data_IF_960740789981
#
_entry.id   IF_960740789981
#
_cell.length_a   1.000
_cell.length_b   1.000
_cell.length_c   1.000
_cell.angle_alpha   90.00
_cell.angle_beta   90.00
_cell.angle_gamma   90.00
#
_symmetry.space_group_name_H-M   'P 1'
#
loop_
_entity.id
_entity.type
_entity.pdbx_description
1 polymer ?
#
# COMPACT_ATOMS: atom_id res chain seq x y z
N UNK A 1 64.93 -14.82 -2.72
CA UNK A 1 64.11 -14.85 -1.08
C UNK A 1 63.19 -13.32 -1.68
N UNK A 2 62.18 -13.30 -1.36
CA UNK A 2 60.84 -12.49 -0.93
C UNK A 2 61.39 -10.73 -0.73
N UNK A 3 61.09 -9.89 -1.18
CA UNK A 3 59.83 -9.13 -0.82
C UNK A 3 58.96 -8.71 -1.49
N UNK A 4 58.07 -9.11 -1.98
CA UNK A 4 56.63 -8.93 -2.82
C UNK A 4 55.91 -7.98 -1.46
N UNK A 5 55.06 -7.20 -2.37
CA UNK A 5 54.35 -6.28 -1.40
C UNK A 5 54.55 -5.04 -0.94
N UNK A 6 53.80 -3.94 -0.70
CA UNK A 6 52.45 -3.84 -1.22
C UNK A 6 52.17 -2.27 -2.15
N UNK A 7 52.03 -2.25 -3.46
CA UNK A 7 51.58 -1.42 -4.12
C UNK A 7 50.10 -1.43 -3.11
N UNK A 8 49.49 -0.22 -2.47
CA UNK A 8 48.16 0.06 -2.27
C UNK A 8 48.49 1.43 -1.18
N UNK A 9 48.70 2.50 -1.66
CA UNK A 9 48.84 3.88 -1.23
C UNK A 9 46.87 4.04 -1.89
N UNK A 10 46.31 3.79 -0.87
CA UNK A 10 44.88 4.11 -0.24
C UNK A 10 44.70 5.09 -1.49
N UNK A 11 43.51 4.21 -2.08
CA UNK A 11 42.53 5.27 -2.69
C UNK A 11 41.71 5.68 -1.60
N UNK A 12 41.24 7.10 -1.30
CA UNK A 12 40.15 7.18 -0.53
C UNK A 12 38.81 6.98 -1.50
N UNK A 13 38.70 5.42 -1.35
CA UNK A 13 37.16 4.84 -1.56
C UNK A 13 36.04 5.89 -0.67
N UNK A 14 35.74 6.97 -1.68
CA UNK A 14 35.06 7.45 -1.45
C UNK A 14 33.50 6.57 -1.80
N UNK A 15 33.71 5.26 -0.41
CA UNK A 15 32.18 4.70 -0.38
C UNK A 15 31.46 5.85 0.47
N UNK A 16 31.10 6.81 -0.51
CA UNK A 16 29.71 7.73 0.15
C UNK A 16 28.56 6.43 0.92
N UNK A 17 28.86 6.32 1.93
CA UNK A 17 27.77 5.61 2.10
C UNK A 17 26.47 6.14 1.94
N UNK A 18 25.84 5.58 0.72
CA UNK A 18 24.72 6.02 0.11
C UNK A 18 23.37 5.44 1.29
N UNK A 19 23.03 6.44 2.00
CA UNK A 19 22.21 6.41 3.11
C UNK A 19 20.46 6.57 2.42
N UNK A 20 19.73 5.93 2.37
CA UNK A 20 18.58 6.09 1.46
C UNK A 20 18.21 6.15 2.89
N UNK A 21 17.53 7.95 3.20
CA UNK A 21 16.13 7.86 3.86
C UNK A 21 15.01 7.48 3.17
N UNK A 22 14.51 6.42 3.84
CA UNK A 22 12.75 6.43 3.51
C UNK A 22 12.11 7.83 3.08
N UNK A 23 11.24 8.42 2.28
CA UNK A 23 10.38 9.36 2.53
C UNK A 23 9.44 8.89 3.37
N UNK A 24 8.62 9.63 4.31
CA UNK A 24 7.89 8.99 4.89
C UNK A 24 6.40 10.04 4.34
N UNK A 25 5.17 9.97 4.15
CA UNK A 25 4.52 10.51 3.27
C UNK A 25 3.47 10.84 4.12
N UNK A 26 2.93 11.82 4.86
CA UNK A 26 1.50 12.26 5.80
C UNK A 26 0.48 13.18 4.80
N UNK A 27 0.89 13.06 3.58
CA UNK A 27 -0.02 13.61 2.59
C UNK A 27 -0.05 12.89 1.28
N UNK A 28 -0.81 12.43 0.28
CA UNK A 28 -1.17 12.33 -0.71
C UNK A 28 -2.39 12.61 -1.34
N UNK A 29 -2.38 13.16 -2.82
CA UNK A 29 -3.25 13.39 -3.32
C UNK A 29 -3.02 12.58 -5.21
N UNK A 30 -3.95 11.54 -5.77
CA UNK A 30 -3.83 10.90 -6.69
C UNK A 30 -5.18 10.89 -7.60
N UNK A 31 -4.91 11.87 -8.62
CA UNK A 31 -6.30 11.55 -9.92
C UNK A 31 -5.68 10.49 -11.00
N UNK A 32 -7.31 10.22 -11.39
CA UNK A 32 -7.02 8.96 -12.13
C UNK A 32 -8.44 9.25 -12.95
N UNK A 33 -8.55 7.96 -14.04
CA UNK A 33 -9.05 8.32 -15.51
C UNK A 33 -10.03 6.58 -14.98
N UNK A 34 -11.28 6.71 -14.62
CA UNK A 34 -12.24 5.25 -14.37
C UNK A 34 -13.17 4.93 -16.19
N UNK A 35 -12.58 3.49 -16.21
CA UNK A 35 -13.60 3.05 -17.34
C UNK A 35 -14.81 3.62 -17.34
N UNK A 36 -16.14 4.03 -18.29
CA UNK A 36 -17.23 4.27 -18.10
C UNK A 36 -18.07 3.36 -17.44
N UNK A 37 -19.15 3.90 -16.87
CA UNK A 37 -19.82 5.09 -16.83
C UNK A 37 -19.22 6.52 -15.42
N UNK A 38 -18.00 5.19 -14.63
CA UNK A 38 -17.64 6.04 -13.72
C UNK A 38 -16.63 7.49 -13.81
N UNK A 39 -15.90 7.67 -14.84
CA UNK A 39 -15.23 8.79 -15.71
C UNK A 39 -14.02 9.14 -15.04
N UNK A 40 -14.05 9.67 -13.49
CA UNK A 40 -12.97 10.37 -13.07
C UNK A 40 -13.19 9.52 -11.96
N UNK A 41 -11.83 9.45 -11.16
CA UNK A 41 -11.67 9.07 -9.28
C UNK A 41 -10.41 9.97 -9.18
N UNK A 42 -10.66 10.77 -7.96
CA UNK A 42 -9.41 11.64 -7.02
C UNK A 42 -9.30 10.61 -5.30
N UNK A 43 -8.40 10.43 -4.87
CA UNK A 43 -8.28 10.32 -3.64
C UNK A 43 -7.54 11.21 -2.86
N UNK A 44 -7.95 12.10 -2.07
CA UNK A 44 -7.36 12.66 -1.43
C UNK A 44 -6.64 11.99 0.23
N UNK A 45 -5.74 12.26 1.14
CA UNK A 45 -5.35 11.43 2.29
C UNK A 45 -4.07 12.54 3.12
N UNK A 46 -4.61 12.63 4.08
CA UNK A 46 -4.03 13.47 5.31
C UNK A 46 -3.84 12.69 6.14
N UNK A 47 -2.37 12.51 6.63
CA UNK A 47 -2.48 11.75 8.42
C UNK A 47 -1.71 13.24 9.09
N UNK A 48 -2.02 12.37 10.49
CA UNK A 48 -1.07 13.31 11.24
C UNK A 48 0.18 12.81 11.04
N UNK A 49 1.41 14.03 11.62
CA UNK A 49 2.08 13.50 11.24
C UNK A 49 2.56 13.04 12.60
N UNK A 50 2.38 13.13 14.10
CA UNK A 50 2.75 12.96 14.98
C UNK A 50 2.73 11.01 15.13
N UNK A 51 1.70 10.23 14.52
CA UNK A 51 0.99 9.29 14.88
C UNK A 51 0.38 8.14 13.53
N UNK A 52 0.73 9.17 12.48
CA UNK A 52 0.04 8.39 11.19
C UNK A 52 -1.42 7.75 11.40
N UNK A 53 -2.02 8.76 11.65
CA UNK A 53 -3.52 8.29 11.75
C UNK A 53 -4.11 9.14 10.89
N UNK A 54 -5.35 8.79 10.23
CA UNK A 54 -6.26 9.16 9.02
C UNK A 54 -6.79 10.52 10.01
N UNK A 55 -6.29 11.95 9.60
CA UNK A 55 -6.68 13.38 10.04
C UNK A 55 -7.94 13.64 8.70
N UNK A 56 -7.85 13.48 7.54
CA UNK A 56 -8.86 13.71 6.49
C UNK A 56 -8.48 12.97 4.91
N UNK A 57 -9.55 12.54 5.07
CA UNK A 57 -10.18 11.48 3.25
C UNK A 57 -11.08 12.47 2.68
N UNK A 58 -10.70 12.32 1.11
CA UNK A 58 -11.32 12.74 0.07
C UNK A 58 -11.47 12.00 -0.96
N UNK A 59 -12.13 11.23 -1.15
CA UNK A 59 -13.03 10.35 -2.06
C UNK A 59 -13.98 10.84 -3.18
N UNK A 60 -13.37 10.89 -4.79
CA UNK A 60 -14.53 11.87 -5.24
C UNK A 60 -14.81 10.87 -6.28
N UNK A 61 -15.33 9.96 -6.69
CA UNK A 61 -15.92 9.58 -8.35
C UNK A 61 -17.38 10.15 -9.18
N UNK A 62 -16.70 10.28 -10.55
CA UNK A 62 -17.81 10.77 -11.21
C UNK A 62 -17.95 12.69 -10.63
N UNK A 63 -16.89 13.12 -10.34
CA UNK A 63 -17.19 14.32 -9.03
C UNK A 63 -17.76 14.72 -8.20
N UNK A 64 -18.45 13.41 -7.88
CA UNK A 64 -19.40 13.15 -6.20
C UNK A 64 -18.59 12.50 -5.24
N UNK A 65 -18.57 13.87 -4.49
CA UNK A 65 -17.74 13.34 -2.97
C UNK A 65 -18.44 11.80 -2.54
N UNK A 66 -17.39 10.60 -1.94
CA UNK A 66 -17.84 9.87 -1.31
C UNK A 66 -18.07 10.14 0.34
N UNK A 67 -19.03 9.76 0.83
CA UNK A 67 -19.14 9.89 2.26
C UNK A 67 -18.31 8.79 3.35
N UNK A 68 -17.74 8.85 4.21
CA UNK A 68 -17.51 8.14 4.82
C UNK A 68 -17.39 7.95 6.31
N UNK A 69 -18.63 7.19 7.03
CA UNK A 69 -19.11 6.93 8.24
C UNK A 69 -17.96 7.46 9.33
N UNK A 70 -17.73 8.04 10.48
CA UNK A 70 -17.25 8.14 11.75
C UNK A 70 -16.80 6.49 12.16
N UNK A 71 -17.20 5.16 12.35
CA UNK A 71 -16.47 4.48 12.57
C UNK A 71 -15.63 3.49 11.27
N UNK A 72 -16.44 3.98 10.63
CA UNK A 72 -14.86 3.70 8.98
C UNK A 72 -13.70 4.57 8.88
N UNK A 73 -13.48 5.66 9.35
CA UNK A 73 -12.90 7.06 9.49
C UNK A 73 -12.17 6.77 10.81
N UNK A 74 -12.42 5.96 12.04
CA UNK A 74 -11.65 5.69 12.87
C UNK A 74 -11.01 4.58 12.58
N UNK A 75 -11.53 3.34 11.96
CA UNK A 75 -10.65 2.24 11.48
C UNK A 75 -8.69 2.36 10.70
N UNK A 76 -9.16 3.62 10.03
CA UNK A 76 -7.63 4.42 9.64
C UNK A 76 -6.53 5.30 10.12
N UNK A 77 -5.83 4.10 10.88
CA UNK A 77 -4.83 4.57 12.17
C UNK A 77 -3.52 4.07 11.64
N UNK A 78 -2.22 4.38 11.84
CA UNK A 78 -1.06 3.79 11.74
C UNK A 78 -0.76 3.52 10.15
N UNK A 79 -1.01 4.70 8.91
CA UNK A 79 -1.08 4.29 7.67
C UNK A 79 -0.04 4.59 6.92
N UNK A 80 0.68 3.71 6.07
CA UNK A 80 1.96 4.31 4.76
C UNK A 80 1.42 4.57 3.92
N UNK A 81 1.01 5.54 3.58
CA UNK A 81 0.82 6.24 2.46
C UNK A 81 1.87 5.74 0.91
N UNK A 82 3.21 5.64 1.31
CA UNK A 82 3.74 5.13 0.18
C UNK A 82 3.24 3.70 -0.38
N UNK A 83 2.75 3.26 0.76
CA UNK A 83 2.12 2.13 -0.31
C UNK A 83 1.10 1.77 -1.26
N UNK A 84 0.18 3.14 -1.08
CA UNK A 84 -1.05 3.20 -1.35
C UNK A 84 -1.20 2.54 -2.72
N UNK A 85 -2.19 1.74 -3.18
CA UNK A 85 -2.73 1.39 -4.28
C UNK A 85 -3.83 1.69 -4.15
N UNK A 86 -4.72 1.47 -5.69
CA UNK A 86 -6.09 2.20 -6.14
C UNK A 86 -6.33 1.21 -7.55
N UNK A 87 -7.04 0.14 -6.99
CA UNK A 87 -7.09 -0.71 -7.96
C UNK A 87 -9.03 -0.75 -8.28
N UNK A 88 -9.10 -0.75 -9.80
CA UNK A 88 -10.77 -1.26 -10.17
C UNK A 88 -11.13 -2.45 -10.27
N UNK A 89 -11.90 -2.79 -9.98
CA UNK A 89 -12.48 -4.10 -10.37
C UNK A 89 -13.55 -4.61 -11.15
N UNK A 90 -13.56 -4.66 -12.42
CA UNK A 90 -14.86 -4.35 -13.36
C UNK A 90 -15.55 -6.06 -12.77
N UNK A 91 -16.52 -6.54 -12.70
CA UNK A 91 -16.75 -8.01 -12.75
C UNK A 91 -17.88 -8.34 -13.74
N UNK A 92 -17.60 -9.53 -14.40
CA UNK A 92 -18.49 -9.52 -15.28
C UNK A 92 -19.54 -10.24 -15.34
N UNK A 93 -21.20 -9.75 -16.17
CA UNK A 93 -22.25 -9.99 -15.62
C UNK A 93 -22.93 -11.67 -15.48
N UNK A 94 -21.79 -12.55 -15.11
CA UNK A 94 -22.05 -13.78 -14.56
C UNK A 94 -21.55 -13.51 -13.11
N UNK A 95 -20.77 -12.62 -12.03
CA UNK A 95 -20.90 -12.12 -10.93
C UNK A 95 -21.57 -10.83 -10.78
N UNK A 96 -22.63 -11.19 -11.03
CA UNK A 96 -23.28 -9.86 -10.85
C UNK A 96 -24.01 -9.38 -9.34
N UNK A 97 -23.61 -10.02 -8.49
CA UNK A 97 -23.95 -10.15 -6.78
C UNK A 97 -22.53 -9.29 -6.47
N UNK A 98 -21.71 -9.41 -7.00
CA UNK A 98 -20.76 -8.56 -6.73
C UNK A 98 -20.51 -7.05 -6.75
N UNK A 99 -21.22 -6.81 -7.91
CA UNK A 99 -20.98 -5.10 -8.51
C UNK A 99 -19.70 -4.40 -8.90
N UNK A 100 -19.43 -3.92 -9.41
CA UNK A 100 -18.08 -3.08 -9.90
C UNK A 100 -17.58 -2.72 -8.59
N UNK A 101 -16.06 -2.34 -8.26
CA UNK A 101 -15.99 -1.83 -7.24
C UNK A 101 -14.41 -1.27 -7.16
N UNK A 102 -14.16 -0.36 -6.36
CA UNK A 102 -13.43 0.48 -6.08
C UNK A 102 -12.00 0.13 -4.71
N UNK A 103 -11.01 -0.59 -4.77
CA UNK A 103 -10.38 -0.58 -3.94
C UNK A 103 -9.00 0.31 -3.22
N UNK A 104 -8.82 0.64 -2.18
CA UNK A 104 -8.01 1.87 -2.03
C UNK A 104 -6.98 0.83 -0.87
N UNK A 105 -5.66 0.43 -1.26
CA UNK A 105 -5.27 -0.55 -0.16
C UNK A 105 -4.18 0.40 0.26
N UNK A 106 -4.10 0.44 2.04
CA UNK A 106 -2.74 1.15 2.19
C UNK A 106 -2.13 -0.08 3.55
N UNK A 107 -1.25 0.14 3.21
CA UNK A 107 -0.43 -0.68 4.57
C UNK A 107 -0.27 0.37 6.32
N UNK A 108 -0.38 -0.85 6.80
CA UNK A 108 -0.83 -0.18 8.25
C UNK A 108 0.18 -1.03 9.38
N UNK A 109 0.69 -0.23 10.12
CA UNK A 109 1.57 -0.25 11.12
C UNK A 109 3.01 -0.74 10.77
N UNK A 110 3.65 -1.63 11.42
CA UNK A 110 4.78 -1.78 11.09
C UNK A 110 5.42 -2.76 9.96
N UNK A 111 5.93 -3.31 9.06
CA UNK A 111 6.19 -4.32 8.37
C UNK A 111 6.92 -5.69 9.28
N UNK A 112 6.09 -6.52 9.18
CA UNK A 112 6.19 -7.81 9.98
C UNK A 112 7.14 -8.67 8.62
N UNK A 113 8.10 -9.39 9.62
CA UNK A 113 8.75 -10.16 8.90
C UNK A 113 8.06 -11.53 8.76
N UNK A 114 7.52 -11.90 7.97
CA UNK A 114 6.90 -14.35 7.51
C UNK A 114 7.97 -14.15 6.82
N UNK A 115 8.24 -15.65 7.15
CA UNK A 115 8.60 -16.75 6.43
C UNK A 115 7.08 -17.03 5.40
N UNK A 116 7.67 -16.90 4.33
CA UNK A 116 6.53 -17.60 3.17
C UNK A 116 7.01 -18.55 2.28
N UNK A 117 6.62 -19.96 2.20
CA UNK A 117 7.22 -20.50 1.44
C UNK A 117 7.35 -20.44 0.06
N UNK A 118 7.61 -19.96 -0.64
CA UNK A 118 7.46 -20.07 -2.36
C UNK A 118 8.03 -21.00 -2.90
N UNK A 119 7.30 -21.63 -4.00
CA UNK A 119 7.71 -22.60 -4.71
C UNK A 119 9.17 -22.77 -5.47
N UNK A 120 9.95 -21.83 -5.17
CA UNK A 120 11.72 -22.01 -5.37
C UNK A 120 12.34 -21.31 -4.49
N UNK A 121 12.21 -19.81 -4.07
CA UNK A 121 13.37 -18.93 -3.70
C UNK A 121 12.67 -18.24 -2.47
N UNK A 122 13.32 -18.70 -1.31
CA UNK A 122 13.35 -17.84 -0.22
C UNK A 122 13.55 -16.61 -0.10
N UNK A 123 12.36 -15.79 -0.43
CA UNK A 123 12.25 -14.59 0.16
C UNK A 123 11.43 -13.73 1.15
N UNK A 124 12.68 -13.09 2.00
CA UNK A 124 12.23 -12.19 2.79
C UNK A 124 11.66 -10.96 2.56
N UNK A 125 10.05 -11.65 2.03
CA UNK A 125 9.20 -10.45 1.99
C UNK A 125 8.87 -9.94 3.08
N UNK A 126 8.73 -8.69 3.69
CA UNK A 126 8.36 -7.95 4.51
C UNK A 126 6.30 -7.85 4.37
N UNK A 127 5.57 -8.52 5.09
CA UNK A 127 4.14 -8.66 5.49
C UNK A 127 3.70 -7.27 5.84
N UNK A 128 2.71 -6.70 5.52
CA UNK A 128 1.77 -5.68 6.71
C UNK A 128 0.30 -5.89 6.72
N UNK A 129 -0.42 -5.53 7.55
CA UNK A 129 -1.58 -5.32 7.91
C UNK A 129 -2.12 -4.09 6.83
N UNK A 130 -3.30 -4.21 6.51
CA UNK A 130 -3.81 -3.44 5.55
C UNK A 130 -4.85 -3.03 5.59
N UNK A 131 -4.98 -1.77 5.74
CA UNK A 131 -6.28 -0.97 5.38
C UNK A 131 -7.05 -1.07 4.02
N UNK A 132 -8.06 -1.73 4.05
CA UNK A 132 -8.61 -1.92 2.45
C UNK A 132 -9.86 -1.25 2.79
N UNK A 133 -9.98 0.02 1.89
CA UNK A 133 -11.58 0.94 1.70
C UNK A 133 -11.87 0.39 -0.08
N UNK A 134 -13.27 -0.29 0.72
CA UNK A 134 -13.90 -0.70 -0.44
C UNK A 134 -14.94 0.39 -0.68
N UNK A 135 -14.59 0.66 -2.33
CA UNK A 135 -15.89 1.48 -2.36
C UNK A 135 -17.07 0.43 -3.54
N UNK A 136 -18.47 -0.07 -3.22
CA UNK A 136 -19.59 -0.59 -4.15
C UNK A 136 -19.89 0.96 -4.85
N UNK A 137 -20.09 0.97 -6.11
CA UNK A 137 -19.78 2.27 -7.01
C UNK A 137 -21.88 2.68 -6.42
N UNK A 138 -22.59 2.33 -5.46
CA UNK A 138 -23.95 2.33 -5.20
C UNK A 138 -23.95 2.54 -3.84
N UNK A 139 -23.20 1.70 -2.82
CA UNK A 139 -23.08 1.82 -1.33
C UNK A 139 -21.85 3.23 -0.75
N UNK A 140 -22.40 3.08 0.29
CA UNK A 140 -21.35 4.33 1.38
C UNK A 140 -20.06 3.27 1.16
N UNK A 141 -18.75 3.85 1.21
CA UNK A 141 -17.88 3.03 1.24
C UNK A 141 -17.39 2.02 2.73
N UNK A 142 -16.75 0.37 2.79
CA UNK A 142 -16.55 0.41 4.07
C UNK A 142 -15.16 -0.23 3.91
N UNK A 143 -14.39 0.11 5.62
CA UNK A 143 -13.18 0.03 5.54
C UNK A 143 -12.92 -1.39 6.57
N UNK A 144 -11.96 -2.30 5.38
CA UNK A 144 -12.04 -3.47 6.07
C UNK A 144 -10.52 -3.35 7.13
N UNK A 145 -9.92 -3.92 7.97
CA UNK A 145 -9.04 -4.16 8.52
C UNK A 145 -8.37 -5.29 8.43
N UNK A 146 -7.36 -5.93 7.43
CA UNK A 146 -7.23 -7.23 6.82
C UNK A 146 -5.49 -7.46 7.58
N UNK A 147 -5.44 -8.58 8.35
CA UNK A 147 -4.53 -8.96 9.22
C UNK A 147 -3.91 -10.72 9.09
N UNK A 148 -3.31 -11.12 7.95
CA UNK A 148 -2.16 -10.41 7.35
C UNK A 148 -2.49 -10.47 6.11
N UNK A 149 -3.00 -9.06 5.13
CA UNK A 149 -2.93 -9.21 4.64
C UNK A 149 -1.53 -9.25 2.62
N UNK A 150 -1.45 -10.23 2.62
CA UNK A 150 -0.21 -10.56 1.70
C UNK A 150 0.20 -9.52 0.53
N UNK A 151 1.00 -8.71 0.63
CA UNK A 151 1.25 -7.96 -0.63
C UNK A 151 1.65 -8.83 -1.12
N UNK A 152 1.33 -9.11 -2.47
CA UNK A 152 1.35 -10.06 -3.44
C UNK A 152 1.46 -9.61 -4.92
N UNK A 153 2.68 -9.00 -5.44
CA UNK A 153 2.21 -8.27 -6.62
C UNK A 153 2.18 -8.70 -7.85
N UNK A 154 2.34 -9.97 -7.97
CA UNK A 154 1.97 -11.51 -8.71
C UNK A 154 1.73 -12.09 -8.11
N UNK A 155 0.41 -13.18 -8.36
CA UNK A 155 0.54 -14.76 -7.77
C UNK A 155 -0.15 -14.75 -6.43
N UNK A 156 -1.41 -15.69 -6.74
CA UNK A 156 -2.03 -16.46 -5.44
C UNK A 156 -1.21 -17.15 -4.78
N UNK A 157 -0.80 -16.95 -3.11
CA UNK A 157 0.29 -17.24 -2.17
C UNK A 157 -0.05 -17.62 -1.26
N UNK A 158 0.40 -18.57 -0.08
CA UNK A 158 0.15 -18.83 0.86
C UNK A 158 1.21 -18.74 2.14
N UNK A 159 0.91 -17.69 3.26
CA UNK A 159 1.73 -17.63 4.43
C UNK A 159 1.53 -17.69 5.25
N UNK A 160 2.11 -18.64 6.34
CA UNK A 160 1.67 -18.53 7.78
C UNK A 160 2.18 -17.66 8.85
N UNK A 161 1.80 -17.29 9.73
CA UNK A 161 2.66 -17.39 11.03
C UNK A 161 3.12 -17.85 11.57
N UNK A 162 4.41 -17.60 12.13
CA UNK A 162 5.15 -18.73 12.79
C UNK A 162 4.23 -18.88 14.69
#
# INVERSE_FOLDING_TARGET
>A
MKNFILLLAVFPMFAAAYDTTKLHSHHVYVEGVLPEPYKNVSVKIDLDPENDDLKNISLTVDGKLVSFSDSERAKLTDLDLQTMEIEHGIFSAHDSEMGDVLYIKIAKGKRKSMNCNFDKEDLNHGVYDVALIQYNFEDPPIVRLDNPYKYYRDRYLWCFEE
#
